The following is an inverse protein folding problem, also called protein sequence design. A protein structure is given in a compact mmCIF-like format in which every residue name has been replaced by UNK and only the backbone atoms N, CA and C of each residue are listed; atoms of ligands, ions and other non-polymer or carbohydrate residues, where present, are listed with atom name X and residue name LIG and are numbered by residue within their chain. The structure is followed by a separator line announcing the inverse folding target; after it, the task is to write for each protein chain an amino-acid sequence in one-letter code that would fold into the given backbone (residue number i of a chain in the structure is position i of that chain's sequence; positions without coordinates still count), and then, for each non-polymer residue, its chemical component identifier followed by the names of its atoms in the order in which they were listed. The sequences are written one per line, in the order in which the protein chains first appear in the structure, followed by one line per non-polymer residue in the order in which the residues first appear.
data_IF_247297102494
#
_entry.id   IF_247297102494
#
_cell.length_a   1.000
_cell.length_b   1.000
_cell.length_c   1.000
_cell.angle_alpha   90.00
_cell.angle_beta   90.00
_cell.angle_gamma   90.00
#
_symmetry.space_group_name_H-M   'P 1'
#
loop_
_entity.id
_entity.type
_entity.pdbx_description
1 polymer ?
#
# COMPACT_ATOMS: atom_id res chain seq x y z
N UNK A 1 3.19 1.82 -24.81
CA UNK A 1 2.82 2.43 -23.97
C UNK A 1 3.70 2.64 -22.02
N UNK A 2 4.38 3.01 -22.30
CA UNK A 2 4.96 2.81 -20.49
C UNK A 2 4.50 3.99 -19.98
N UNK A 3 3.51 3.55 -18.96
CA UNK A 3 3.08 4.54 -18.03
C UNK A 3 4.61 4.79 -17.37
N UNK A 4 4.32 6.35 -17.12
CA UNK A 4 6.09 6.60 -16.23
C UNK A 4 5.70 6.45 -14.57
N UNK A 5 6.92 6.21 -13.94
CA UNK A 5 6.07 5.60 -12.04
C UNK A 5 5.25 6.53 -11.59
N UNK A 6 5.39 7.64 -11.78
CA UNK A 6 4.31 9.21 -11.48
C UNK A 6 3.20 8.54 -11.70
N UNK A 7 2.86 8.70 -12.92
CA UNK A 7 1.35 8.20 -13.58
C UNK A 7 1.02 7.14 -12.31
N UNK A 8 1.52 6.12 -12.33
CA UNK A 8 1.19 4.61 -11.63
C UNK A 8 0.88 4.71 -10.49
N UNK A 9 1.72 5.79 -9.77
CA UNK A 9 1.65 5.90 -8.06
C UNK A 9 0.05 6.73 -8.37
N UNK A 10 0.60 8.24 -9.03
CA UNK A 10 -0.98 9.30 -8.63
C UNK A 10 -2.58 7.90 -9.22
N UNK A 11 -2.57 7.32 -9.99
CA UNK A 11 -3.26 6.58 -10.27
C UNK A 11 -3.81 5.28 -8.98
N UNK A 12 -2.65 4.51 -8.44
CA UNK A 12 -3.13 3.71 -7.07
C UNK A 12 -3.47 4.82 -6.25
N UNK A 13 -2.63 6.06 -5.86
CA UNK A 13 -3.02 6.87 -4.62
C UNK A 13 -4.69 6.83 -4.95
N UNK A 14 -5.20 7.38 -6.39
CA UNK A 14 -6.41 7.83 -6.49
C UNK A 14 -7.51 7.25 -5.94
N UNK A 15 -7.16 5.51 -6.56
CA UNK A 15 -7.63 4.09 -6.02
C UNK A 15 -7.46 4.01 -4.48
N UNK A 16 -6.59 4.25 -3.80
CA UNK A 16 -6.81 4.05 -2.22
C UNK A 16 -7.51 5.15 -1.45
N UNK A 17 -7.27 6.34 -2.68
CA UNK A 17 -8.14 7.69 -1.68
C UNK A 17 -9.83 6.95 -2.06
N UNK A 18 -10.45 6.93 -3.15
CA UNK A 18 -11.02 7.03 -3.43
C UNK A 18 -12.31 5.86 -3.45
N UNK A 19 -11.66 4.92 -2.44
CA UNK A 19 -12.11 3.37 -2.43
C UNK A 19 -13.41 3.14 -1.36
N UNK A 20 -13.81 4.28 -0.78
CA UNK A 20 -14.72 4.58 0.03
C UNK A 20 -13.91 2.88 1.19
N UNK A 21 -12.89 3.30 1.64
CA UNK A 21 -12.06 1.85 2.70
C UNK A 21 -12.12 0.89 1.87
N UNK A 22 -12.26 0.38 1.13
CA UNK A 22 -12.49 -0.89 -0.14
C UNK A 22 -10.97 -1.48 0.08
N UNK A 23 -10.17 -0.45 -0.15
CA UNK A 23 -8.75 -0.64 -0.59
C UNK A 23 -7.79 -0.25 0.76
N UNK A 24 -7.15 -1.08 1.35
CA UNK A 24 -6.77 -0.99 2.81
C UNK A 24 -5.07 -1.24 2.66
N UNK A 25 -4.91 -1.74 1.49
CA UNK A 25 -3.04 -1.34 1.58
C UNK A 25 -2.84 -1.72 -0.16
N UNK A 26 -1.91 -1.46 -0.61
CA UNK A 26 -1.28 -0.95 -1.92
C UNK A 26 0.47 -1.83 -2.05
N UNK A 27 0.51 -2.73 -2.80
CA UNK A 27 1.94 -2.74 -3.17
C UNK A 27 2.37 -2.17 -4.40
N UNK A 28 3.12 -1.80 -4.33
CA UNK A 28 3.64 -1.37 -5.55
C UNK A 28 4.85 -1.84 -6.05
N UNK A 29 4.95 -2.06 -7.30
CA UNK A 29 6.08 -2.73 -8.24
C UNK A 29 6.84 -1.91 -9.27
N UNK A 30 7.92 -1.34 -9.19
CA UNK A 30 8.83 -0.21 -9.89
C UNK A 30 9.86 -1.34 -10.43
N UNK A 31 9.46 -2.03 -11.82
CA UNK A 31 10.54 -2.42 -12.29
C UNK A 31 11.25 -1.66 -13.53
N UNK A 32 12.66 -1.82 -13.51
CA UNK A 32 13.96 -0.82 -13.76
C UNK A 32 14.29 -2.26 -15.04
N UNK A 33 13.69 -1.98 -15.83
CA UNK A 33 14.45 -3.37 -16.90
C UNK A 33 16.24 -3.09 -17.56
N UNK A 34 16.39 -1.75 -17.51
CA UNK A 34 17.64 -1.52 -18.01
C UNK A 34 18.67 -1.83 -17.11
N UNK A 35 18.60 -1.55 -16.07
CA UNK A 35 19.45 -2.23 -14.39
C UNK A 35 19.25 -3.30 -13.71
N UNK A 36 17.82 -4.03 -14.48
CA UNK A 36 17.45 -4.75 -13.60
C UNK A 36 17.38 -5.10 -12.61
N UNK A 37 16.54 -3.83 -11.81
CA UNK A 37 16.32 -3.94 -9.99
C UNK A 37 14.94 -3.38 -9.91
N UNK A 38 14.18 -3.43 -8.95
CA UNK A 38 12.65 -3.16 -8.63
C UNK A 38 12.65 -2.27 -7.22
N UNK A 39 12.60 -1.42 -7.59
CA UNK A 39 11.69 -0.83 -6.08
C UNK A 39 10.21 -1.31 -5.86
N UNK A 40 9.91 -1.90 -4.15
CA UNK A 40 8.92 -1.97 -3.86
C UNK A 40 8.34 -0.80 -2.69
N UNK A 41 7.24 -0.66 -2.66
CA UNK A 41 6.44 0.71 -1.89
C UNK A 41 5.57 -0.68 -1.69
N UNK A 42 5.34 0.08 0.09
CA UNK A 42 3.88 -0.63 0.89
C UNK A 42 3.29 0.50 1.63
N UNK A 43 2.35 0.49 1.05
CA UNK A 43 1.31 1.82 1.35
C UNK A 43 -0.04 0.85 2.31
N UNK A 44 -0.27 1.47 3.48
CA UNK A 44 -1.24 0.97 4.30
C UNK A 44 -2.25 1.62 5.41
N UNK A 45 -3.40 1.48 5.14
CA UNK A 45 -4.28 2.82 5.91
C UNK A 45 -4.31 2.43 7.47
N UNK A 46 -4.26 3.53 7.78
CA UNK A 46 -4.01 3.63 9.20
C UNK A 46 -4.97 3.06 9.91
N UNK A 47 -4.70 1.79 10.54
CA UNK A 47 -5.48 0.93 11.97
C UNK A 47 -5.84 1.93 12.43
N UNK A 48 -6.64 2.21 12.59
CA UNK A 48 -7.56 3.10 13.49
C UNK A 48 -8.05 2.44 14.33
N UNK A 49 -7.63 1.85 15.94
CA UNK A 49 -8.40 2.05 17.13
C UNK A 49 -9.99 1.25 16.79
N UNK A 50 -10.22 -0.05 17.07
CA UNK A 50 -11.42 -0.63 17.21
C UNK A 50 -11.70 -0.12 19.18
N UNK A 51 -12.40 0.84 19.06
CA UNK A 51 -12.69 0.92 20.53
C UNK A 51 -14.04 2.27 20.08
N UNK A 52 -15.39 1.51 20.20
CA UNK A 52 -16.97 1.63 19.53
C UNK A 52 -17.18 2.54 19.21
N UNK A 53 -17.65 3.06 17.98
CA UNK A 53 -18.67 3.60 18.21
C UNK A 53 -19.46 3.77 16.45
N UNK A 54 -20.63 3.42 15.81
CA UNK A 54 -21.28 2.28 14.77
C UNK A 54 -21.39 3.87 14.46
N UNK A 55 -21.01 4.72 13.54
CA UNK A 55 -20.99 5.91 13.18
C UNK A 55 -21.82 5.88 11.63
N UNK A 56 -23.51 5.60 12.18
CA UNK A 56 -24.29 5.29 10.88
C UNK A 56 -24.49 6.70 10.33
N UNK A 57 -23.53 7.04 9.07
CA UNK A 57 -23.94 8.34 8.32
C UNK A 57 -24.89 7.71 7.49
N UNK A 58 -26.32 8.31 8.03
CA UNK A 58 -27.35 8.47 7.27
C UNK A 58 -28.32 9.38 8.41
N UNK A 59 -27.61 10.73 8.84
CA UNK A 59 -28.23 11.75 9.54
C UNK A 59 -28.89 12.91 8.45
N UNK A 60 -30.41 12.43 8.09
CA UNK A 60 -31.11 13.46 7.53
C UNK A 60 -30.93 14.81 7.84
N UNK A 61 -30.97 15.55 6.60
CA UNK A 61 -30.19 16.97 6.84
C UNK A 61 -31.32 17.68 7.72
N UNK A 62 -31.12 17.94 8.62
CA UNK A 62 -32.23 19.27 9.13
C UNK A 62 -31.50 20.48 8.31
N UNK A 63 -32.48 20.73 7.35
CA UNK A 63 -31.83 22.38 6.89
C UNK A 63 -32.12 23.33 7.82
N UNK A 64 -31.39 24.30 8.49
CA UNK A 64 -31.50 25.58 8.72
C UNK A 64 -30.54 26.15 8.90
N UNK A 65 -29.05 25.96 8.43
CA UNK A 65 -28.01 26.85 8.52
C UNK A 65 -27.28 27.47 7.11
N UNK A 66 -27.52 28.79 6.89
CA UNK A 66 -26.52 29.15 5.62
C UNK A 66 -25.36 29.82 6.17
N UNK A 67 -23.84 28.92 5.54
CA UNK A 67 -22.59 29.62 7.01
C UNK A 67 -21.52 28.53 7.20
N UNK A 68 -20.70 28.58 6.24
CA UNK A 68 -19.21 27.69 6.36
C UNK A 68 -19.35 26.44 6.03
N UNK A 69 -19.05 26.31 4.48
CA UNK A 69 -18.22 24.79 4.49
C UNK A 69 -16.58 25.08 4.82
N UNK A 70 -16.85 24.51 5.52
CA UNK A 70 -15.54 24.04 6.15
C UNK A 70 -15.01 22.80 5.44
N UNK A 71 -13.91 22.98 4.69
CA UNK A 71 -13.34 22.06 3.70
C UNK A 71 -12.37 21.55 5.00
N UNK A 72 -12.93 20.32 5.88
CA UNK A 72 -11.90 20.08 7.24
C UNK A 72 -12.55 18.80 7.34
N UNK A 73 -12.07 17.31 7.77
CA UNK A 73 -10.49 17.20 7.84
C UNK A 73 -10.58 15.40 7.23
N UNK A 74 -9.72 14.80 6.29
CA UNK A 74 -8.24 14.52 6.85
C UNK A 74 -7.38 14.01 5.56
N UNK A 75 -6.95 14.94 4.70
CA UNK A 75 -6.03 14.25 4.02
C UNK A 75 -4.79 13.52 4.66
N UNK A 76 -5.18 12.10 4.90
CA UNK A 76 -3.92 11.58 5.84
C UNK A 76 -3.85 11.36 4.68
N UNK A 77 -1.95 11.52 5.03
CA UNK A 77 -0.57 11.01 4.46
C UNK A 77 -1.00 9.48 4.35
N UNK A 78 -0.79 9.04 3.14
CA UNK A 78 -0.33 7.56 2.65
C UNK A 78 0.87 7.64 3.44
N UNK A 79 0.54 6.31 4.66
CA UNK A 79 2.02 6.53 5.24
C UNK A 79 2.34 5.04 4.30
N UNK A 80 3.27 6.34 3.78
CA UNK A 80 4.76 5.20 2.87
C UNK A 80 5.46 3.99 4.13
N UNK A 81 5.25 3.31 4.49
CA UNK A 81 5.37 2.50 5.94
C UNK A 81 6.66 2.29 5.61
N UNK A 82 7.19 1.44 3.98
CA UNK A 82 8.35 0.97 3.61
C UNK A 82 8.31 0.88 2.43
N UNK A 83 10.12 0.78 1.88
CA UNK A 83 10.13 1.10 0.42
C UNK A 83 11.87 0.64 0.27
N UNK A 84 11.39 -0.65 -0.31
CA UNK A 84 12.80 -1.70 -1.19
C UNK A 84 13.43 -1.25 -2.09
N UNK A 85 14.39 -1.45 -2.58
CA UNK A 85 15.45 -1.79 -3.70
C UNK A 85 15.60 -3.32 -3.59
N UNK A 86 15.49 -3.74 -4.98
CA UNK A 86 15.60 -5.01 -4.54
C UNK A 86 16.55 -5.31 -6.47
N UNK A 87 17.75 -5.82 -6.07
CA UNK A 87 18.60 -6.13 -7.19
C UNK A 87 18.68 -7.94 -7.58
N UNK A 88 19.54 -8.37 -8.11
CA UNK A 88 20.16 -9.47 -8.30
C UNK A 88 21.02 -9.24 -7.41
N UNK A 89 21.14 -10.66 -6.35
CA UNK A 89 21.80 -11.03 -5.35
C UNK A 89 21.54 -10.00 -3.86
N UNK A 90 21.10 -8.49 -3.76
CA UNK A 90 20.79 -7.63 -2.54
C UNK A 90 19.70 -7.15 -2.58
N UNK A 91 19.01 -6.54 -1.34
CA UNK A 91 18.26 -6.20 -1.11
C UNK A 91 18.43 -4.91 -0.31
N UNK A 92 17.93 -3.37 -0.73
CA UNK A 92 18.68 -2.42 -0.23
C UNK A 92 16.71 -1.63 0.55
N UNK A 93 17.57 -1.42 1.66
CA UNK A 93 16.00 -0.64 2.49
C UNK A 93 16.50 0.88 1.86
N UNK A 94 15.13 1.89 1.40
CA UNK A 94 14.56 3.11 0.96
C UNK A 94 14.04 3.82 2.07
N UNK A 95 13.73 2.79 2.51
CA UNK A 95 12.44 3.85 3.39
C UNK A 95 11.95 2.74 4.24
N UNK A 96 11.29 3.05 5.76
CA UNK A 96 10.50 1.84 6.68
C UNK A 96 11.93 1.62 7.77
N UNK A 97 10.80 0.11 7.88
CA UNK A 97 12.14 -0.92 8.96
C UNK A 97 12.14 -1.90 8.35
N UNK A 98 13.70 -2.86 7.95
CA UNK A 98 13.49 -4.32 7.90
C UNK A 98 13.71 -4.37 6.43
N UNK A 99 14.21 -5.81 5.87
CA UNK A 99 14.38 -5.88 4.44
C UNK A 99 13.03 -7.18 4.36
N UNK A 100 12.25 -7.40 4.81
CA UNK A 100 10.88 -8.39 4.31
C UNK A 100 9.59 -7.24 4.21
N UNK A 101 8.73 -7.55 3.81
CA UNK A 101 7.52 -6.99 4.20
C UNK A 101 6.72 -7.74 4.71
N UNK A 102 6.04 -6.98 5.38
CA UNK A 102 5.11 -7.86 6.39
C UNK A 102 3.65 -7.13 6.04
N UNK A 103 2.64 -7.97 5.53
CA UNK A 103 1.38 -7.73 5.19
C UNK A 103 0.31 -8.12 6.17
N UNK A 104 0.23 -7.14 7.02
CA UNK A 104 -1.08 -7.57 8.04
C UNK A 104 -2.36 -8.19 7.23
N UNK A 105 -2.37 -9.65 8.04
CA UNK A 105 -3.66 -10.22 8.14
C UNK A 105 -4.77 -10.10 7.45
N UNK A 106 -5.51 -8.80 8.68
CA UNK A 106 -6.46 -8.42 8.78
C UNK A 106 -7.00 -7.20 8.19
N UNK A 107 -5.77 -6.93 7.59
CA UNK A 107 -5.79 -5.94 6.50
C UNK A 107 -6.20 -6.15 4.92
N UNK A 108 -5.73 -7.19 4.30
CA UNK A 108 -5.48 -8.22 3.74
C UNK A 108 -6.99 -9.11 3.55
N UNK A 109 -7.24 -9.91 4.70
CA UNK A 109 -8.41 -10.87 4.52
C UNK A 109 -9.46 -10.16 4.96
N UNK A 110 -10.87 -10.30 4.08
CA UNK A 110 -12.17 -9.98 5.09
C UNK A 110 -12.72 -10.81 6.49
N UNK A 111 -12.30 -12.23 6.36
CA UNK A 111 -12.59 -12.73 7.80
C UNK A 111 -11.24 -12.21 8.33
N UNK A 112 -11.54 -12.74 10.20
CA UNK A 112 -10.84 -12.71 11.01
C UNK A 112 -9.81 -13.28 11.10
N UNK A 113 -8.41 -12.78 11.93
CA UNK A 113 -7.59 -13.78 11.79
C UNK A 113 -8.04 -14.90 12.42
N UNK A 114 -7.66 -16.17 11.78
CA UNK A 114 -7.78 -18.00 12.66
C UNK A 114 -6.99 -17.87 13.21
N UNK A 115 -6.85 -18.75 14.61
CA UNK A 115 -6.20 -18.78 16.00
C UNK A 115 -4.60 -19.68 15.09
N UNK A 116 -3.83 -19.09 15.31
CA UNK A 116 -2.51 -19.69 15.38
C UNK A 116 -1.82 -19.03 14.00
N UNK A 117 -2.55 -18.32 12.83
CA UNK A 117 -2.14 -17.62 11.69
C UNK A 117 -1.20 -16.36 11.82
N UNK A 118 0.08 -16.51 11.45
CA UNK A 118 0.70 -15.07 11.08
C UNK A 118 0.55 -14.37 9.63
N UNK A 119 1.15 -12.62 9.98
CA UNK A 119 0.69 -12.14 8.91
C UNK A 119 1.53 -12.36 8.05
N UNK A 120 1.70 -12.06 6.66
CA UNK A 120 1.82 -12.69 4.87
C UNK A 120 3.26 -11.65 5.35
N UNK A 121 4.28 -12.32 5.43
CA UNK A 121 5.80 -12.06 5.16
C UNK A 121 6.21 -12.33 3.38
N UNK A 122 6.71 -11.30 2.81
CA UNK A 122 6.90 -10.81 1.56
C UNK A 122 8.77 -11.12 2.02
N UNK A 123 9.60 -11.88 1.68
CA UNK A 123 11.33 -11.96 2.56
C UNK A 123 12.18 -11.30 1.31
N UNK A 124 12.88 -11.06 1.96
CA UNK A 124 14.09 -10.48 0.79
C UNK A 124 14.48 -11.40 -0.53
N UNK A 125 14.40 -12.92 0.05
CA UNK A 125 14.83 -13.91 -1.03
C UNK A 125 13.70 -14.01 -1.65
N UNK A 126 12.50 -13.73 -1.29
CA UNK A 126 11.29 -13.65 -2.25
C UNK A 126 11.49 -12.70 -3.50
N UNK A 127 11.96 -11.95 -2.96
CA UNK A 127 12.00 -10.28 -3.56
C UNK A 127 12.86 -10.27 -4.57
N UNK A 128 14.26 -11.17 -4.02
CA UNK A 128 15.02 -11.44 -5.13
C UNK A 128 14.63 -12.26 -6.45
N UNK A 129 13.70 -13.77 -6.27
CA UNK A 129 13.14 -14.15 -6.99
C UNK A 129 12.78 -13.33 -8.78
N UNK A 130 11.83 -12.09 -8.16
CA UNK A 130 11.40 -11.26 -9.11
C UNK A 130 12.83 -10.95 -10.01
N UNK A 131 13.86 -10.49 -9.62
CA UNK A 131 15.12 -10.17 -9.99
C UNK A 131 15.83 -11.45 -10.99
N UNK A 132 15.33 -12.81 -10.70
CA UNK A 132 16.09 -13.68 -11.51
C UNK A 132 15.21 -14.41 -12.22
N UNK A 133 14.14 -14.26 -12.41
CA UNK A 133 13.14 -14.98 -13.51
C UNK A 133 12.75 -13.78 -14.74
N UNK A 134 13.36 -12.95 -15.20
CA UNK A 134 13.57 -12.42 -16.49
C UNK A 134 14.94 -12.91 -17.04
N UNK A 135 14.62 -13.68 -18.32
CA UNK A 135 15.40 -14.33 -18.94
C UNK A 135 16.26 -13.20 -19.58
N UNK A 136 17.37 -13.49 -19.11
CA UNK A 136 18.53 -12.64 -19.48
C UNK A 136 18.58 -12.89 -21.37
N UNK A 137 17.88 -12.33 -22.08
CA UNK A 137 18.06 -12.08 -23.68
C UNK A 137 19.18 -12.46 -23.96
N UNK A 138 20.24 -13.56 -24.37
CA UNK A 138 21.52 -13.58 -24.63
C UNK A 138 21.26 -13.22 -26.21
N UNK A 139 22.04 -12.30 -26.99
CA UNK A 139 22.61 -12.52 -28.07
C UNK A 139 22.21 -12.51 -29.48
#
# INVERSE_FOLDING_TARGET
MSQSHSSLQRDAQWWFENSSHNTRLVLLFNIHKDLFWVDVELWMAPTGTRLGLPTCQNAIPSSDHPGEFSPREERRPLSDTQALRVTDGAVLQVKGQGLDISLDYELLMREGRPTGQADIVITGKMLQSICKEVPSSSG
#
